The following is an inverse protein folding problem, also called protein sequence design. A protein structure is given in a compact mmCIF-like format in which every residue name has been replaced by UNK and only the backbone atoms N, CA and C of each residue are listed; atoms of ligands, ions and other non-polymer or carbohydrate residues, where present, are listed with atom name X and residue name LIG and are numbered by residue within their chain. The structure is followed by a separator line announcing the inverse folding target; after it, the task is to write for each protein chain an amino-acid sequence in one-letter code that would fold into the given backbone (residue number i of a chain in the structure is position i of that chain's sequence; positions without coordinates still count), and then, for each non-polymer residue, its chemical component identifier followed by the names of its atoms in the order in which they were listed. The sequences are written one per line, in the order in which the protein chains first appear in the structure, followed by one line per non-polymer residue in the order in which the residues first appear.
data_IF_848679378023
#
_entry.id   IF_848679378023
#
_cell.length_a   1.000
_cell.length_b   1.000
_cell.length_c   1.000
_cell.angle_alpha   90.00
_cell.angle_beta   90.00
_cell.angle_gamma   90.00
#
_symmetry.space_group_name_H-M   'P 1'
#
loop_
_entity.id
_entity.type
_entity.pdbx_description
1 polymer ?
#
# COMPACT_ATOMS: atom_id res chain seq x y z
N UNK A 1 10.43 -13.11 8.46
CA UNK A 1 10.34 -11.59 9.19
C UNK A 1 9.05 -12.16 10.06
N UNK A 2 9.47 -11.98 11.52
CA UNK A 2 8.61 -12.91 12.33
C UNK A 2 7.85 -10.86 12.82
N UNK A 3 7.14 -10.44 11.48
CA UNK A 3 6.44 -8.98 12.11
C UNK A 3 4.74 -9.24 12.16
N UNK A 4 3.97 -9.18 12.92
CA UNK A 4 2.36 -9.70 12.52
C UNK A 4 1.77 -8.12 11.78
N UNK A 5 0.80 -8.48 11.69
CA UNK A 5 0.26 -7.01 11.17
C UNK A 5 -0.20 -6.14 12.00
N UNK A 6 -0.58 -7.10 13.27
CA UNK A 6 -0.97 -5.79 14.72
C UNK A 6 0.29 -5.19 14.87
N UNK A 7 1.57 -5.29 15.08
CA UNK A 7 2.75 -4.94 14.88
C UNK A 7 3.28 -3.85 14.75
N UNK A 8 3.02 -4.33 13.39
CA UNK A 8 3.34 -2.77 12.05
C UNK A 8 2.14 -2.13 11.82
N UNK A 9 1.16 -2.19 12.47
CA UNK A 9 0.22 -1.45 12.43
C UNK A 9 0.26 -0.24 13.57
N UNK A 10 0.78 -0.72 14.44
CA UNK A 10 1.20 0.09 15.77
C UNK A 10 2.50 0.67 15.39
N UNK A 11 3.22 0.35 15.08
CA UNK A 11 4.35 1.35 14.37
C UNK A 11 4.14 2.43 13.10
N UNK A 12 2.98 1.55 12.51
CA UNK A 12 2.81 3.28 11.36
C UNK A 12 1.26 3.87 12.02
N UNK A 13 1.44 4.02 13.29
CA UNK A 13 0.68 4.40 13.94
C UNK A 13 -1.01 3.97 13.15
N UNK A 14 -1.42 3.41 12.54
CA UNK A 14 -2.29 2.81 11.89
C UNK A 14 -3.46 1.85 12.89
N UNK A 15 -4.56 1.73 12.79
CA UNK A 15 -5.49 0.91 12.70
C UNK A 15 -5.02 -0.28 12.23
N UNK A 16 -5.24 -1.81 12.77
CA UNK A 16 -4.89 -2.80 12.00
C UNK A 16 -6.01 -3.23 10.86
N UNK A 17 -7.00 -3.08 11.28
CA UNK A 17 -8.16 -2.89 9.81
C UNK A 17 -7.23 -1.92 8.58
N UNK A 18 -6.65 -0.95 8.85
CA UNK A 18 -6.57 0.05 7.97
C UNK A 18 -5.40 -0.53 7.23
N UNK A 19 -4.52 -1.09 8.07
CA UNK A 19 -3.09 -1.80 7.51
C UNK A 19 -3.95 -3.36 6.85
N UNK A 20 -4.70 -4.00 7.26
CA UNK A 20 -5.10 -5.35 6.60
C UNK A 20 -5.91 -4.89 5.39
N UNK A 21 -6.74 -3.88 5.50
CA UNK A 21 -7.13 -3.36 4.11
C UNK A 21 -6.32 -3.13 2.75
N UNK A 22 -5.37 -2.48 3.42
CA UNK A 22 -3.80 -2.02 2.51
C UNK A 22 -3.65 -3.80 2.11
N UNK A 23 -3.31 -4.25 2.87
CA UNK A 23 -2.39 -5.44 2.41
C UNK A 23 -3.11 -6.81 1.67
N UNK A 24 -4.61 -6.43 1.48
CA UNK A 24 -5.60 -7.20 1.07
C UNK A 24 -5.60 -6.88 -0.02
N UNK A 25 -5.57 -5.62 -0.44
CA UNK A 25 -5.52 -4.73 -1.56
C UNK A 25 -6.88 -4.43 -1.99
N UNK A 26 -7.39 -4.17 -0.93
CA UNK A 26 -8.73 -3.29 -0.74
C UNK A 26 -9.00 -1.83 -0.42
N UNK A 27 -7.55 -1.35 -0.26
CA UNK A 27 -7.07 0.45 -0.15
C UNK A 27 -6.08 -0.05 -0.97
N UNK A 28 -6.12 1.43 -2.20
CA UNK A 28 -4.48 1.64 -2.57
C UNK A 28 -3.92 2.71 -1.77
N UNK A 29 -2.69 2.36 -1.85
CA UNK A 29 -1.73 3.33 -1.49
C UNK A 29 -1.97 5.01 -1.52
N UNK A 30 -2.15 5.59 -1.00
CA UNK A 30 -2.17 6.91 -0.39
C UNK A 30 -1.46 7.86 -0.56
N UNK A 31 -0.90 9.33 -0.61
CA UNK A 31 0.19 9.88 -0.24
C UNK A 31 0.76 9.79 0.98
N UNK A 32 -0.18 10.17 1.84
CA UNK A 32 0.02 9.60 3.19
C UNK A 32 0.24 8.37 3.78
N UNK A 33 -0.03 7.47 3.33
CA UNK A 33 0.62 5.88 3.20
C UNK A 33 1.69 6.02 2.87
N UNK A 34 2.54 6.32 1.25
CA UNK A 34 3.53 5.98 1.09
C UNK A 34 4.64 6.57 2.03
N UNK A 35 4.43 7.98 3.07
CA UNK A 35 5.30 8.50 3.19
C UNK A 35 5.36 7.90 4.93
N UNK A 36 4.40 7.20 5.48
CA UNK A 36 4.24 6.18 6.60
C UNK A 36 4.81 5.16 6.43
N UNK A 37 4.47 4.33 4.80
CA UNK A 37 5.56 3.52 4.89
C UNK A 37 6.89 3.30 4.68
N UNK A 38 7.21 4.41 3.88
CA UNK A 38 8.53 4.58 3.35
C UNK A 38 9.42 5.30 4.27
N UNK A 39 8.85 5.49 6.25
CA UNK A 39 9.75 5.79 7.06
C UNK A 39 9.86 4.42 8.02
N UNK A 40 8.81 3.64 8.21
CA UNK A 40 8.82 2.64 8.83
C UNK A 40 9.76 1.64 8.40
N UNK A 41 9.49 1.25 6.74
CA UNK A 41 10.21 0.57 5.44
C UNK A 41 11.66 0.73 5.18
N UNK A 42 12.24 2.17 5.82
CA UNK A 42 13.34 2.46 5.31
C UNK A 42 13.48 2.52 3.60
N UNK A 43 12.31 2.90 2.84
CA UNK A 43 12.15 3.20 1.45
C UNK A 43 11.82 4.65 0.96
N UNK A 44 11.53 4.93 0.02
CA UNK A 44 11.06 5.86 -0.44
C UNK A 44 9.48 6.16 -0.77
N UNK A 45 8.66 7.21 -0.74
CA UNK A 45 7.53 7.73 -0.60
C UNK A 45 6.97 7.25 -2.17
N UNK A 46 7.97 7.34 -3.29
CA UNK A 46 8.36 7.70 -5.10
C UNK A 46 7.95 6.00 -5.53
N UNK A 47 8.40 5.03 -4.27
CA UNK A 47 8.36 4.04 -4.67
C UNK A 47 6.74 3.38 -4.60
N UNK A 48 6.28 3.41 -3.63
CA UNK A 48 5.07 3.30 -2.96
C UNK A 48 3.99 3.39 -3.84
N UNK A 49 4.19 5.22 -4.43
CA UNK A 49 3.29 5.68 -5.30
C UNK A 49 2.94 5.56 -6.98
N UNK A 50 4.59 4.64 -6.91
CA UNK A 50 4.95 4.29 -8.11
C UNK A 50 4.11 3.13 -8.38
N UNK A 51 4.43 2.16 -7.47
CA UNK A 51 3.38 0.94 -7.06
C UNK A 51 1.85 0.91 -7.59
N UNK A 52 1.64 1.84 -6.98
CA UNK A 52 0.41 1.89 -6.89
C UNK A 52 -0.06 2.44 -8.33
N UNK A 53 0.50 3.69 -9.24
CA UNK A 53 0.26 4.07 -9.99
C UNK A 53 0.15 2.99 -10.88
N UNK A 54 1.37 2.36 -11.10
CA UNK A 54 1.54 0.98 -12.08
C UNK A 54 0.09 -0.03 -12.21
N UNK A 55 -0.32 -0.31 -11.09
CA UNK A 55 -1.43 -1.18 -10.40
C UNK A 55 -2.55 -0.56 -11.17
N UNK A 56 -2.71 0.81 -10.72
CA UNK A 56 -3.52 1.24 -11.77
C UNK A 56 -3.90 1.48 -12.77
N UNK A 57 -3.06 1.72 -13.50
CA UNK A 57 -3.13 1.52 -14.98
C UNK A 57 -3.06 0.32 -15.53
N UNK A 58 -2.54 -0.84 -15.14
CA UNK A 58 -2.01 -2.45 -15.67
C UNK A 58 -3.84 -3.18 -15.64
N UNK A 59 -4.50 -2.71 -13.97
CA UNK A 59 -5.99 -2.67 -13.97
C UNK A 59 -6.48 -1.95 -15.05
N UNK A 60 -6.97 -1.11 -15.04
CA UNK A 60 -7.54 -0.28 -16.12
C UNK A 60 -7.41 -0.76 -17.72
N UNK A 61 -5.95 -1.18 -18.08
CA UNK A 61 -5.53 -1.76 -18.79
C UNK A 61 -6.37 -3.03 -19.73
N UNK A 62 -6.60 -4.03 -18.22
CA UNK A 62 -6.90 -5.14 -18.37
C UNK A 62 -8.37 -5.25 -18.49
N UNK A 63 -8.97 -4.41 -17.88
CA UNK A 63 -10.27 -3.93 -17.98
C UNK A 63 -10.98 -3.37 -19.20
N UNK A 64 -9.69 -2.94 -20.03
CA UNK A 64 -10.28 -2.00 -21.61
C UNK A 64 -10.10 -3.47 -22.42
N UNK A 65 -8.88 -4.05 -22.36
CA UNK A 65 -9.11 -5.38 -23.34
C UNK A 65 -9.91 -6.52 -23.18
N UNK A 66 -10.62 -6.44 -22.36
CA UNK A 66 -11.85 -7.44 -22.21
C UNK A 66 -12.74 -7.08 -22.91
N UNK A 67 -13.07 -6.00 -23.06
CA UNK A 67 -14.22 -5.67 -23.83
C UNK A 67 -13.92 -5.33 -25.29
#
# INVERSE_FOLDING_TARGET
MGLTQAAFAEQLGWTHARLNELVRGKRGVAAEAALDLSRALGTSPKLWMNLQATFDLDRVQRARSAV
#
